data_IF_495435895378
#
_entry.id   IF_495435895378
#
_cell.length_a   1.000
_cell.length_b   1.000
_cell.length_c   1.000
_cell.angle_alpha   90.00
_cell.angle_beta   90.00
_cell.angle_gamma   90.00
#
_symmetry.space_group_name_H-M   'P 1'
#
loop_
_entity.id
_entity.type
_entity.pdbx_description
1 polymer ?
#
# COMPACT_ATOMS: atom_id res chain seq x y z
N UNK A 1 -74.08 -2.34 -34.79
CA UNK A 1 -72.51 -2.22 -35.30
C UNK A 1 -71.03 -2.22 -34.31
N UNK A 2 -71.19 -2.79 -33.24
CA UNK A 2 -69.83 -2.39 -32.35
C UNK A 2 -68.65 -3.19 -32.59
N UNK A 3 -68.04 -2.84 -33.13
CA UNK A 3 -66.68 -3.37 -33.01
C UNK A 3 -66.13 -2.55 -32.18
N UNK A 4 -65.65 -3.33 -30.69
CA UNK A 4 -64.82 -2.91 -29.90
C UNK A 4 -63.15 -3.10 -30.09
N UNK A 5 -62.44 -2.62 -30.35
CA UNK A 5 -60.76 -2.06 -30.41
C UNK A 5 -60.38 -3.35 -29.42
N UNK A 6 -59.51 -4.58 -29.50
CA UNK A 6 -58.85 -5.44 -28.38
C UNK A 6 -57.65 -4.36 -28.25
N UNK A 7 -57.61 -5.01 -26.85
CA UNK A 7 -56.37 -3.82 -25.89
C UNK A 7 -55.11 -4.76 -25.58
N UNK A 8 -54.06 -4.83 -27.05
CA UNK A 8 -52.99 -5.61 -26.33
C UNK A 8 -51.69 -4.62 -25.87
N UNK A 9 -52.14 -3.50 -25.92
CA UNK A 9 -51.41 -2.03 -24.98
C UNK A 9 -51.06 -2.21 -23.76
N UNK A 10 -51.82 -3.36 -22.85
CA UNK A 10 -51.91 -2.94 -21.12
C UNK A 10 -50.62 -3.33 -20.59
N UNK A 11 -50.20 -4.88 -21.22
CA UNK A 11 -49.09 -6.17 -20.51
C UNK A 11 -48.00 -5.37 -20.08
N UNK A 12 -47.23 -4.40 -20.87
CA UNK A 12 -46.09 -4.73 -20.83
C UNK A 12 -45.41 -2.86 -20.21
N UNK A 13 -46.43 -2.34 -19.72
CA UNK A 13 -45.75 -0.82 -19.26
C UNK A 13 -45.11 -0.98 -17.90
N UNK A 14 -45.27 -1.98 -17.29
CA UNK A 14 -44.54 -2.48 -15.98
C UNK A 14 -43.23 -2.59 -16.08
N UNK A 15 -43.18 -2.78 -17.43
CA UNK A 15 -41.24 -3.71 -18.14
C UNK A 15 -40.32 -1.99 -18.26
N UNK A 16 -41.57 -0.65 -18.38
CA UNK A 16 -40.74 0.39 -18.50
C UNK A 16 -40.41 0.89 -17.36
N UNK A 17 -41.08 1.01 -16.56
CA UNK A 17 -41.21 1.55 -15.15
C UNK A 17 -39.83 0.91 -14.13
N UNK A 18 -39.64 -0.52 -14.45
CA UNK A 18 -38.60 -1.49 -13.77
C UNK A 18 -37.34 -1.24 -14.83
N UNK A 19 -37.02 -1.12 -16.33
CA UNK A 19 -36.21 -0.75 -16.73
C UNK A 19 -36.03 0.81 -16.67
N UNK A 20 -36.63 1.57 -16.28
CA UNK A 20 -36.10 2.90 -15.82
C UNK A 20 -36.05 3.08 -14.41
N UNK A 21 -35.86 2.10 -13.37
CA UNK A 21 -35.34 1.90 -12.03
C UNK A 21 -33.89 1.22 -12.51
N UNK A 22 -33.70 0.25 -13.05
CA UNK A 22 -32.50 -0.16 -13.41
C UNK A 22 -31.34 0.82 -14.01
N UNK A 23 -31.92 1.43 -14.39
CA UNK A 23 -30.81 2.52 -15.49
C UNK A 23 -31.07 3.66 -14.36
N UNK A 24 -31.89 3.87 -13.24
CA UNK A 24 -31.01 5.10 -12.31
C UNK A 24 -30.39 4.23 -11.28
N UNK A 25 -30.53 3.37 -11.41
CA UNK A 25 -29.74 2.19 -10.53
C UNK A 25 -28.16 1.99 -11.07
N UNK A 26 -28.19 1.48 -12.46
CA UNK A 26 -26.98 1.63 -13.41
C UNK A 26 -26.25 2.84 -13.46
N UNK A 27 -26.64 4.15 -13.91
CA UNK A 27 -26.32 5.26 -13.43
C UNK A 27 -25.61 5.74 -12.33
N UNK A 28 -26.68 5.25 -11.42
CA UNK A 28 -25.93 5.65 -9.91
C UNK A 28 -24.39 4.43 -9.44
N UNK A 29 -24.61 3.82 -9.77
CA UNK A 29 -23.18 2.78 -9.45
C UNK A 29 -22.12 3.39 -10.32
N UNK A 30 -22.74 3.75 -11.71
CA UNK A 30 -21.44 4.35 -12.37
C UNK A 30 -20.62 5.72 -12.18
N UNK A 31 -22.30 6.41 -11.48
CA UNK A 31 -21.26 7.77 -10.80
C UNK A 31 -20.35 7.25 -9.59
N UNK A 32 -21.32 6.39 -8.57
CA UNK A 32 -20.74 5.64 -7.45
C UNK A 32 -19.11 5.42 -7.74
N UNK A 33 -18.93 4.94 -8.96
CA UNK A 33 -17.12 4.51 -9.47
C UNK A 33 -16.51 5.50 -9.99
N UNK A 34 -17.24 6.09 -10.48
CA UNK A 34 -16.23 7.84 -10.75
C UNK A 34 -15.92 8.54 -9.62
N UNK A 35 -16.75 8.17 -8.54
CA UNK A 35 -16.27 9.37 -7.00
C UNK A 35 -15.15 8.41 -6.15
N UNK A 36 -15.00 7.42 -6.90
CA UNK A 36 -14.19 6.16 -5.56
C UNK A 36 -12.44 6.65 -5.82
N UNK A 37 -12.02 7.25 -7.29
CA UNK A 37 -10.61 8.02 -6.90
C UNK A 37 -10.76 9.39 -6.72
N UNK A 38 -12.08 10.37 -6.07
CA UNK A 38 -11.73 11.74 -5.26
C UNK A 38 -11.73 11.13 -3.63
N UNK A 39 -12.02 10.04 -3.44
CA UNK A 39 -11.89 9.43 -1.95
C UNK A 39 -10.65 9.14 -1.53
N UNK A 40 -9.70 9.03 -2.73
CA UNK A 40 -8.38 8.44 -2.34
C UNK A 40 -7.71 9.50 -2.18
N UNK A 41 -7.90 10.65 -2.87
CA UNK A 41 -6.99 11.83 -3.54
C UNK A 41 -7.79 12.60 -2.15
N UNK A 42 -8.57 12.80 -1.41
CA UNK A 42 -8.74 13.47 -0.04
C UNK A 42 -8.28 12.80 0.84
N UNK A 43 -8.61 11.37 0.70
CA UNK A 43 -7.23 10.63 2.27
C UNK A 43 -6.38 11.41 2.57
N UNK A 44 -5.32 10.97 1.01
CA UNK A 44 -3.69 11.23 0.57
C UNK A 44 -3.73 12.75 1.29
N UNK A 45 -4.53 13.61 1.21
CA UNK A 45 -4.39 14.88 1.55
C UNK A 45 -4.81 15.76 2.90
N UNK A 46 -5.69 14.61 3.55
CA UNK A 46 -5.86 14.87 5.07
C UNK A 46 -4.41 13.89 6.07
N UNK A 47 -4.25 12.74 5.40
CA UNK A 47 -2.67 12.08 5.27
C UNK A 47 -2.26 13.14 6.09
N UNK A 48 -1.21 13.70 4.93
CA UNK A 48 0.13 14.55 4.23
C UNK A 48 -0.06 16.26 5.31
N UNK A 49 -1.35 16.30 5.68
CA UNK A 49 -1.66 17.46 6.79
C UNK A 49 -1.69 16.74 8.06
N UNK A 50 -1.95 15.73 8.05
CA UNK A 50 -1.69 15.09 10.01
C UNK A 50 -0.59 14.49 10.20
N UNK A 51 0.70 14.37 9.36
CA UNK A 51 2.48 14.14 9.37
C UNK A 51 2.57 13.12 8.55
N UNK A 52 1.52 12.92 7.57
CA UNK A 52 1.89 11.35 6.56
C UNK A 52 3.11 12.59 5.60
N UNK A 53 4.78 12.79 6.36
CA UNK A 53 5.57 13.58 5.39
C UNK A 53 5.67 12.45 4.21
N UNK A 54 5.62 12.72 2.68
CA UNK A 54 5.97 11.48 1.99
C UNK A 54 7.58 11.54 2.01
N UNK A 55 8.18 9.66 2.12
CA UNK A 55 9.59 9.44 2.25
C UNK A 55 10.41 10.08 1.47
N UNK A 56 11.47 10.75 1.58
CA UNK A 56 12.44 11.27 0.78
C UNK A 56 13.41 10.20 -0.27
N UNK A 57 13.39 10.62 -1.55
CA UNK A 57 14.16 9.89 -2.35
C UNK A 57 15.14 8.83 -1.73
N UNK A 58 14.87 7.44 -1.37
CA UNK A 58 15.77 6.87 -1.18
C UNK A 58 16.26 5.34 -1.62
N UNK A 59 16.79 4.48 -1.17
CA UNK A 59 16.96 2.63 -1.94
C UNK A 59 15.51 2.35 -1.57
N UNK A 60 15.11 1.24 -2.85
CA UNK A 60 13.99 0.60 -2.34
C UNK A 60 14.68 -0.91 -3.12
N UNK A 61 14.19 -2.06 -2.18
CA UNK A 61 14.71 -3.18 -2.42
C UNK A 61 14.06 -4.19 -2.18
N UNK A 62 14.17 -4.58 -2.99
CA UNK A 62 13.24 -6.21 -3.19
C UNK A 62 13.41 -7.03 -1.61
N UNK A 63 12.88 -7.84 -0.76
CA UNK A 63 12.72 -8.58 0.32
C UNK A 63 13.83 -9.88 -0.10
N UNK A 64 13.40 -10.27 -0.97
CA UNK A 64 13.91 -11.44 -2.04
C UNK A 64 15.23 -11.52 -2.22
N UNK A 65 15.48 -10.27 -2.38
CA UNK A 65 17.06 -10.03 -2.68
C UNK A 65 17.80 -9.89 -1.42
N UNK A 66 17.80 -9.54 -0.55
CA UNK A 66 18.31 -9.45 0.73
C UNK A 66 18.18 -10.04 2.09
N UNK A 67 17.01 -11.22 1.73
CA UNK A 67 17.12 -12.32 3.03
C UNK A 67 17.11 -13.78 2.12
N UNK A 68 17.11 -14.56 3.14
CA UNK A 68 17.19 -15.85 2.57
C UNK A 68 15.60 -16.47 2.59
N UNK A 69 15.16 -17.90 1.58
CA UNK A 69 14.04 -17.29 1.30
C UNK A 69 12.78 -17.42 2.23
N UNK A 70 11.90 -17.36 2.31
CA UNK A 70 10.88 -17.09 3.70
C UNK A 70 11.40 -16.79 4.92
N UNK A 71 12.86 -16.45 5.59
CA UNK A 71 13.24 -16.06 6.59
C UNK A 71 13.66 -14.49 6.69
N UNK A 72 13.68 -14.08 8.05
CA UNK A 72 13.97 -12.78 8.25
C UNK A 72 15.77 -13.05 8.64
N UNK A 73 16.38 -13.77 7.98
CA UNK A 73 17.89 -13.75 8.29
C UNK A 73 18.86 -13.14 6.69
N UNK A 74 19.45 -12.00 6.74
CA UNK A 74 19.99 -11.94 5.46
C UNK A 74 20.75 -12.56 5.14
N UNK A 75 20.75 -12.88 3.87
CA UNK A 75 22.09 -13.51 3.07
C UNK A 75 23.40 -12.74 3.05
N UNK A 76 24.46 -13.36 2.43
CA UNK A 76 25.50 -12.59 2.86
C UNK A 76 25.39 -11.05 1.68
N UNK A 77 24.82 -11.30 0.59
CA UNK A 77 24.94 -10.52 -0.41
C UNK A 77 23.69 -9.24 0.04
N UNK A 78 22.69 -9.53 0.92
CA UNK A 78 21.87 -8.30 1.45
C UNK A 78 22.27 -7.58 2.68
N UNK A 79 23.13 -8.43 3.41
CA UNK A 79 24.22 -7.67 4.22
C UNK A 79 25.21 -6.78 3.53
N UNK A 80 25.89 -6.98 2.27
CA UNK A 80 26.78 -6.13 1.86
C UNK A 80 26.05 -5.06 1.36
N UNK A 81 24.58 -5.52 0.43
CA UNK A 81 24.12 -4.09 0.44
C UNK A 81 23.11 -3.31 1.38
N UNK A 82 23.18 -3.64 2.83
CA UNK A 82 22.54 -2.62 4.01
C UNK A 82 24.08 -2.43 4.57
N UNK A 83 25.22 -3.07 4.36
CA UNK A 83 26.67 -1.93 4.59
C UNK A 83 26.81 -0.66 3.83
N UNK A 84 26.80 -1.15 2.47
CA UNK A 84 26.50 -0.06 1.75
C UNK A 84 25.54 0.80 1.89
N UNK A 85 24.13 0.43 1.94
CA UNK A 85 23.42 2.11 2.77
C UNK A 85 23.52 2.64 3.92
N UNK A 86 24.19 2.25 4.65
CA UNK A 86 24.57 2.49 6.11
C UNK A 86 25.71 3.41 5.90
N UNK A 87 26.89 3.10 5.28
CA UNK A 87 27.92 4.01 4.46
C UNK A 87 27.20 5.23 4.47
N UNK A 88 26.27 4.90 3.18
CA UNK A 88 26.17 6.06 2.69
C UNK A 88 24.85 7.05 3.14
N UNK A 89 24.05 6.86 4.00
CA UNK A 89 23.71 7.49 5.00
C UNK A 89 23.92 7.63 6.44
N UNK A 90 25.02 7.12 7.09
CA UNK A 90 25.92 7.41 7.85
C UNK A 90 25.83 9.22 8.63
N UNK A 91 25.84 9.85 7.23
CA UNK A 91 25.92 11.26 7.50
C UNK A 91 24.46 12.07 7.61
N UNK A 92 23.25 11.10 7.40
CA UNK A 92 22.13 11.74 7.85
C UNK A 92 21.48 12.30 8.91
N UNK A 93 20.96 12.64 9.14
CA UNK A 93 20.37 13.63 10.63
C UNK A 93 19.61 12.14 10.76
N UNK A 94 18.45 11.31 10.11
CA UNK A 94 17.77 10.80 10.63
C UNK A 94 18.20 9.47 9.50
N UNK A 95 17.76 8.24 9.61
CA UNK A 95 17.23 7.29 8.49
C UNK A 95 15.86 6.61 8.78
N UNK A 96 15.24 6.55 7.54
CA UNK A 96 13.85 6.14 7.58
C UNK A 96 13.41 4.74 6.85
N UNK A 97 12.97 3.92 7.56
CA UNK A 97 12.91 2.54 6.85
C UNK A 97 11.13 2.27 7.01
N UNK A 98 10.70 1.70 5.79
CA UNK A 98 9.43 1.19 5.61
C UNK A 98 9.11 0.34 4.87
N UNK A 99 8.58 -0.46 4.95
CA UNK A 99 8.33 -2.14 4.38
C UNK A 99 6.80 -1.69 3.42
N UNK A 100 6.80 -2.23 2.20
CA UNK A 100 5.70 -1.63 1.33
C UNK A 100 5.45 -3.20 0.89
N UNK A 101 4.15 -4.00 1.10
CA UNK A 101 3.35 -5.03 0.69
C UNK A 101 3.87 -6.34 1.90
N UNK A 102 3.92 -7.26 1.28
CA UNK A 102 4.14 -8.64 1.55
C UNK A 102 4.44 -9.47 0.70
N UNK A 103 5.67 -10.62 1.08
CA UNK A 103 5.78 -12.00 0.03
C UNK A 103 4.54 -13.12 0.11
N UNK A 104 3.57 -13.36 -1.06
CA UNK A 104 2.46 -14.47 -0.78
C UNK A 104 2.51 -16.06 -0.08
N UNK A 105 2.04 -15.79 1.07
CA UNK A 105 1.59 -16.97 1.73
C UNK A 105 0.18 -17.47 2.06
N UNK A 106 -0.20 -18.70 2.44
CA UNK A 106 -1.19 -18.88 2.56
C UNK A 106 -2.23 -18.69 3.50
N UNK A 107 -1.46 -18.42 4.56
CA UNK A 107 -2.22 -17.20 5.91
C UNK A 107 -1.41 -15.86 6.05
N UNK A 108 -2.57 -15.10 5.83
CA UNK A 108 -2.66 -13.46 6.20
C UNK A 108 -1.48 -12.92 7.25
N UNK A 109 -1.55 -13.82 8.91
CA UNK A 109 -0.68 -13.70 9.60
C UNK A 109 0.89 -13.84 10.05
N UNK A 110 1.22 -14.86 8.86
CA UNK A 110 2.64 -15.61 8.70
C UNK A 110 3.05 -14.36 7.88
N UNK A 111 2.43 -13.68 6.66
CA UNK A 111 3.24 -12.76 6.00
C UNK A 111 3.21 -11.42 6.67
N UNK A 112 2.22 -11.17 7.35
CA UNK A 112 2.41 -9.91 7.81
C UNK A 112 3.70 -9.90 8.67
N UNK A 113 4.10 -11.04 10.22
CA UNK A 113 4.99 -11.11 10.68
C UNK A 113 6.01 -11.32 10.18
N UNK A 114 5.97 -11.96 8.77
CA UNK A 114 7.27 -11.92 8.23
C UNK A 114 7.98 -10.76 7.68
N UNK A 115 7.12 -10.13 7.24
CA UNK A 115 7.40 -8.45 6.63
C UNK A 115 7.93 -7.91 7.79
N UNK A 116 7.20 -7.94 9.03
CA UNK A 116 7.94 -7.23 10.17
C UNK A 116 9.12 -7.51 10.49
N UNK A 117 9.60 -8.84 10.81
CA UNK A 117 10.44 -9.58 11.39
C UNK A 117 12.07 -9.06 10.51
N UNK A 118 11.31 -9.28 8.99
CA UNK A 118 12.76 -8.81 8.06
C UNK A 118 12.93 -6.86 8.24
N UNK A 119 11.60 -6.24 8.11
CA UNK A 119 11.52 -5.27 8.57
C UNK A 119 12.74 -4.88 9.99
N UNK A 120 12.55 -5.38 11.08
CA UNK A 120 13.25 -5.39 12.10
C UNK A 120 15.12 -5.55 11.98
N UNK A 121 14.91 -6.61 11.32
CA UNK A 121 16.11 -7.12 10.69
C UNK A 121 17.15 -6.25 9.86
N UNK A 122 17.01 -5.50 8.79
CA UNK A 122 17.28 -4.26 8.44
C UNK A 122 17.49 -2.99 9.31
N UNK A 123 16.55 -3.02 10.31
CA UNK A 123 16.82 -2.44 11.26
C UNK A 123 18.03 -2.31 11.89
N UNK A 124 18.00 -3.51 12.31
CA UNK A 124 19.18 -3.86 13.49
C UNK A 124 20.63 -4.03 12.43
N UNK A 125 20.37 -3.98 10.74
CA UNK A 125 21.83 -4.93 10.45
C UNK A 125 22.46 -2.99 10.30
N UNK A 126 21.37 -1.96 9.73
CA UNK A 126 21.66 -0.58 9.88
C UNK A 126 22.42 -0.19 11.38
N UNK A 127 22.03 -0.58 11.98
CA UNK A 127 22.82 -0.24 13.53
C UNK A 127 23.69 -0.68 13.60
N UNK A 128 23.84 -2.19 13.39
CA UNK A 128 25.83 -2.77 13.26
C UNK A 128 25.99 -2.25 13.00
N UNK A 129 25.80 -1.27 11.25
CA UNK A 129 26.77 -1.19 10.78
C UNK A 129 26.88 0.71 10.92
N UNK A 130 26.61 0.96 11.77
CA UNK A 130 27.09 2.88 12.24
C UNK A 130 25.60 4.10 12.29
N UNK A 131 24.84 3.51 11.28
CA UNK A 131 23.33 4.38 12.04
C UNK A 131 23.20 4.03 13.54
N UNK A 132 23.16 5.27 13.97
CA UNK A 132 22.63 5.07 15.66
C UNK A 132 21.22 5.17 16.04
N UNK A 133 20.72 4.02 16.61
CA UNK A 133 19.83 3.54 16.87
C UNK A 133 18.73 5.14 16.99
N UNK A 134 18.61 6.07 17.97
CA UNK A 134 17.89 7.18 17.85
C UNK A 134 17.68 8.12 16.67
N UNK A 135 18.68 7.58 15.81
CA UNK A 135 18.53 8.38 14.78
C UNK A 135 17.42 7.18 13.89
N UNK A 136 17.26 6.07 13.46
CA UNK A 136 16.41 4.74 13.09
C UNK A 136 14.99 5.41 13.01
N UNK A 137 14.21 5.73 12.16
CA UNK A 137 12.84 6.00 12.15
C UNK A 137 12.19 4.68 11.29
N UNK A 138 11.49 4.16 12.07
CA UNK A 138 10.70 3.31 11.79
C UNK A 138 9.59 3.39 11.61
N UNK A 139 8.78 3.57 9.96
CA UNK A 139 7.46 3.95 9.82
C UNK A 139 6.73 2.98 8.90
N UNK A 140 6.64 2.18 9.99
CA UNK A 140 5.11 1.19 9.93
C UNK A 140 5.69 0.12 8.21
N UNK A 141 4.64 -0.90 8.10
CA UNK A 141 4.27 -1.54 7.10
C UNK A 141 3.26 -1.03 6.19
N UNK A 142 3.51 0.17 4.87
CA UNK A 142 2.08 -0.35 4.15
C UNK A 142 1.92 -1.34 3.59
N UNK A 143 0.50 -1.05 3.39
CA UNK A 143 -0.15 -2.07 2.15
C UNK A 143 -1.09 -0.89 1.55
N UNK A 144 -0.57 -0.62 0.60
CA UNK A 144 -1.24 0.36 -0.55
C UNK A 144 -1.67 -0.90 -1.39
N UNK A 145 -2.91 -1.40 -1.27
CA UNK A 145 -3.83 -2.57 -2.03
C UNK A 145 -3.30 -2.90 -3.49
N UNK A 146 -2.81 -1.71 -3.65
CA UNK A 146 -2.37 -1.70 -5.29
C UNK A 146 -0.94 -2.36 -5.33
N UNK A 147 -0.82 -2.80 -4.59
CA UNK A 147 0.85 -3.29 -4.21
C UNK A 147 0.97 -5.33 -4.15
N UNK A 148 -0.51 -5.69 -4.11
CA UNK A 148 -0.70 -6.85 -3.93
C UNK A 148 0.03 -7.92 -5.20
N UNK A 149 0.62 -8.73 -4.22
CA UNK A 149 1.54 -9.76 -5.56
C UNK A 149 2.63 -9.34 -6.04
N UNK A 150 3.31 -7.99 -5.71
CA UNK A 150 4.83 -7.60 -6.01
C UNK A 150 5.73 -7.70 -5.06
N UNK A 151 5.62 -8.77 -4.20
CA UNK A 151 6.59 -9.16 -2.77
C UNK A 151 6.57 -8.28 -2.01
N UNK A 152 7.44 -8.11 -1.13
CA UNK A 152 7.72 -7.28 0.10
C UNK A 152 9.03 -6.16 -0.34
N UNK A 153 8.72 -5.01 -0.39
CA UNK A 153 10.00 -3.76 -0.56
C UNK A 153 10.16 -3.47 0.63
N UNK A 154 11.54 -2.98 0.82
CA UNK A 154 12.37 -2.05 1.87
C UNK A 154 12.60 -0.93 1.41
N UNK A 155 12.35 -0.30 1.92
CA UNK A 155 12.45 1.44 1.63
C UNK A 155 13.55 1.98 2.42
N UNK A 156 14.61 2.64 2.38
CA UNK A 156 15.63 2.82 3.12
C UNK A 156 15.83 4.40 2.74
N UNK A 157 15.24 5.71 3.39
CA UNK A 157 15.83 6.80 2.98
C UNK A 157 16.57 7.84 4.06
N UNK A 158 17.00 9.07 3.86
CA UNK A 158 17.55 9.65 4.88
C UNK A 158 16.06 9.84 5.24
N UNK A 159 15.44 10.43 7.11
CA UNK A 159 14.97 11.06 7.08
C UNK A 159 14.84 12.46 7.71
N UNK A 160 13.78 12.79 8.50
CA UNK A 160 14.04 14.51 9.07
C UNK A 160 13.19 13.71 11.12
N UNK A 161 14.36 14.21 11.88
CA UNK A 161 13.85 13.92 13.19
C UNK A 161 12.76 15.73 13.22
N UNK A 162 11.20 14.98 13.66
CA UNK A 162 10.53 16.05 13.99
C UNK A 162 11.04 16.78 15.47
N UNK A 163 11.41 18.28 15.05
CA UNK A 163 11.41 19.09 16.29
C UNK A 163 10.34 19.05 16.98
N UNK A 164 10.58 18.54 18.41
CA UNK A 164 9.61 18.67 19.24
C UNK A 164 9.72 19.71 19.42
#
# INVERSE_FOLDING_TARGET
MTAQSLPLARRNRWAISFADLLLLLLAFFVLLQASGSRRDAMLSQVSRQFGGQPMAQGAALRAADLFLPGEALLSAQGEAQIVRLARRFAQAPAVEIRSQGADPRRQRFDEWDLAAARLGAVARALEAHGVARDRLLIRGLDQAEDQAGQGQWIRIAPGRKSRS
#
